data_IF_359242474930
#
_entry.id   IF_359242474930
#
_cell.length_a   1.000
_cell.length_b   1.000
_cell.length_c   1.000
_cell.angle_alpha   90.00
_cell.angle_beta   90.00
_cell.angle_gamma   90.00
#
_symmetry.space_group_name_H-M   'P 1'
#
loop_
_entity.id
_entity.type
_entity.pdbx_description
1 polymer ?
#
# COMPACT_ATOMS: atom_id res chain seq x y z
N UNK A 1 45.14 6.29 -23.69
CA UNK A 1 46.02 6.60 -22.46
C UNK A 1 44.95 5.98 -21.44
N UNK A 2 44.58 5.16 -20.71
CA UNK A 2 45.58 3.93 -20.25
C UNK A 2 45.22 2.77 -19.57
N UNK A 3 46.60 2.15 -20.30
CA UNK A 3 46.53 0.52 -20.35
C UNK A 3 46.00 -0.28 -19.07
N UNK A 4 45.34 -1.80 -19.29
CA UNK A 4 46.12 -2.89 -18.24
C UNK A 4 45.76 -3.91 -19.51
N UNK A 5 46.54 -4.49 -19.44
CA UNK A 5 47.18 -5.96 -20.59
C UNK A 5 47.47 -6.76 -19.78
N UNK A 6 46.11 -7.81 -19.52
CA UNK A 6 46.80 -9.11 -18.83
C UNK A 6 47.64 -10.01 -19.33
N UNK A 7 48.97 -10.32 -19.67
CA UNK A 7 50.18 -10.54 -20.58
C UNK A 7 49.81 -12.57 -19.48
N UNK A 8 49.85 -13.22 -20.44
CA UNK A 8 50.08 -14.86 -19.91
C UNK A 8 50.82 -15.37 -20.55
N UNK A 9 52.17 -15.12 -19.71
CA UNK A 9 53.79 -15.70 -20.41
C UNK A 9 53.68 -17.40 -20.32
N UNK A 10 53.47 -17.99 -20.93
CA UNK A 10 53.78 -19.42 -21.09
C UNK A 10 55.53 -19.74 -21.35
N UNK A 11 55.97 -20.58 -20.51
CA UNK A 11 57.53 -20.90 -20.71
C UNK A 11 57.34 -22.40 -21.32
N UNK A 12 58.03 -22.63 -22.16
CA UNK A 12 57.94 -23.62 -22.79
C UNK A 12 60.37 -23.86 -22.80
N UNK A 13 60.34 -24.59 -22.35
CA UNK A 13 61.32 -25.22 -22.55
C UNK A 13 61.48 -26.85 -22.74
N UNK A 14 62.19 -27.03 -24.10
CA UNK A 14 62.28 -28.19 -24.73
C UNK A 14 63.44 -29.08 -23.82
N UNK A 15 63.23 -30.10 -23.98
CA UNK A 15 64.36 -31.01 -23.91
C UNK A 15 64.22 -32.32 -23.58
N UNK A 16 65.16 -33.18 -24.75
CA UNK A 16 65.09 -34.23 -25.38
C UNK A 16 64.53 -35.57 -24.21
N UNK A 17 64.26 -36.24 -24.43
CA UNK A 17 64.18 -37.74 -24.17
C UNK A 17 64.14 -38.40 -22.51
N UNK A 18 62.72 -39.18 -22.50
CA UNK A 18 62.81 -40.46 -21.23
C UNK A 18 62.12 -39.91 -20.19
N UNK A 19 61.32 -40.99 -19.93
CA UNK A 19 60.29 -40.70 -18.59
C UNK A 19 60.22 -40.66 -17.72
N UNK A 20 59.09 -39.56 -16.85
CA UNK A 20 58.53 -40.21 -15.74
C UNK A 20 57.84 -39.24 -14.82
N UNK A 21 56.21 -39.56 -14.66
CA UNK A 21 55.62 -39.14 -13.83
C UNK A 21 54.92 -38.39 -13.03
N UNK A 22 53.79 -37.24 -13.18
CA UNK A 22 53.09 -36.88 -11.60
C UNK A 22 51.90 -36.81 -11.73
N UNK A 23 51.10 -37.98 -11.47
CA UNK A 23 49.33 -37.43 -10.96
C UNK A 23 49.30 -36.20 -10.13
N UNK A 24 49.36 -35.08 -10.27
CA UNK A 24 48.95 -34.07 -9.35
C UNK A 24 47.45 -34.07 -9.52
N UNK A 25 46.56 -34.36 -8.08
CA UNK A 25 45.50 -34.49 -7.71
C UNK A 25 44.71 -33.03 -8.37
N UNK A 26 43.95 -32.98 -9.29
CA UNK A 26 43.37 -31.36 -9.48
C UNK A 26 41.72 -31.37 -8.52
N UNK A 27 41.83 -31.00 -7.63
CA UNK A 27 40.93 -30.47 -7.00
C UNK A 27 39.24 -30.51 -7.73
N UNK A 28 38.52 -31.52 -7.20
CA UNK A 28 36.74 -31.01 -7.46
C UNK A 28 36.59 -29.78 -6.97
N UNK A 29 35.71 -28.75 -7.70
CA UNK A 29 35.82 -27.69 -7.91
C UNK A 29 34.58 -27.85 -6.54
N UNK A 30 34.54 -27.37 -5.66
CA UNK A 30 33.41 -27.36 -3.96
C UNK A 30 32.72 -26.41 -4.39
N UNK A 31 31.62 -26.92 -5.38
CA UNK A 31 30.28 -25.86 -5.62
C UNK A 31 29.98 -25.32 -4.04
N UNK A 32 30.12 -23.94 -3.76
CA UNK A 32 30.19 -23.59 -2.62
C UNK A 32 28.38 -23.08 -2.97
N UNK A 33 27.28 -23.40 -1.78
CA UNK A 33 25.64 -23.21 -2.28
C UNK A 33 25.25 -21.73 -2.43
N UNK A 34 25.44 -21.33 -3.76
CA UNK A 34 25.07 -20.10 -3.66
C UNK A 34 23.41 -19.91 -2.96
N UNK A 35 23.41 -19.08 -2.21
CA UNK A 35 22.21 -18.66 -1.26
C UNK A 35 21.30 -18.65 -2.43
N UNK A 36 20.60 -19.17 -2.84
CA UNK A 36 18.78 -18.72 -3.17
C UNK A 36 18.47 -17.93 -2.60
N UNK A 37 18.13 -16.39 -2.56
CA UNK A 37 17.87 -14.94 -2.75
C UNK A 37 16.30 -15.67 -2.85
N UNK A 38 15.37 -15.68 -2.05
CA UNK A 38 14.13 -15.68 -1.93
C UNK A 38 13.96 -14.43 -2.64
N UNK A 39 13.44 -14.99 -3.92
CA UNK A 39 12.16 -13.92 -5.05
C UNK A 39 11.46 -13.65 -3.85
N UNK A 40 11.33 -12.51 -3.13
CA UNK A 40 9.55 -12.35 -2.48
C UNK A 40 9.29 -12.16 -3.75
N UNK A 41 8.20 -12.63 -4.14
CA UNK A 41 6.92 -11.79 -5.16
C UNK A 41 6.32 -10.89 -4.85
N UNK A 42 7.19 -9.83 -5.23
CA UNK A 42 6.15 -8.61 -5.29
C UNK A 42 4.99 -8.32 -5.62
N UNK A 43 4.27 -8.87 -4.69
CA UNK A 43 3.01 -8.68 -5.61
C UNK A 43 2.51 -7.10 -5.36
N UNK A 44 2.02 -6.50 -6.74
CA UNK A 44 1.77 -5.40 -6.44
C UNK A 44 0.74 -4.79 -5.55
N UNK A 45 0.45 -4.11 -4.60
CA UNK A 45 -0.81 -3.47 -4.23
C UNK A 45 -1.63 -3.31 -4.49
N UNK A 46 -2.19 -3.16 -5.84
CA UNK A 46 -3.73 -3.50 -6.49
C UNK A 46 -3.99 -5.27 -6.30
N UNK A 47 -3.42 -5.50 -6.61
CA UNK A 47 -3.12 -7.26 -6.80
C UNK A 47 -3.48 -7.98 -5.05
N UNK A 48 -2.91 -7.41 -3.95
CA UNK A 48 -3.89 -7.59 -2.78
C UNK A 48 -5.79 -7.31 -2.72
N UNK A 49 -5.98 -6.12 -3.50
CA UNK A 49 -7.23 -5.92 -3.44
C UNK A 49 -7.77 -6.60 -4.58
N UNK A 50 -7.36 -6.63 -5.75
CA UNK A 50 -7.95 -7.38 -6.53
C UNK A 50 -8.18 -9.36 -6.25
N UNK A 51 -8.00 -9.91 -5.31
CA UNK A 51 -8.18 -10.75 -4.80
C UNK A 51 -9.84 -10.87 -3.84
N UNK A 52 -10.07 -9.43 -3.89
CA UNK A 52 -11.71 -9.55 -2.93
C UNK A 52 -12.34 -9.46 -4.18
N UNK A 53 -13.64 -9.84 -3.99
CA UNK A 53 -14.96 -9.64 -4.71
C UNK A 53 -15.54 -8.25 -4.60
N UNK A 54 -16.24 -7.63 -5.53
CA UNK A 54 -16.81 -6.45 -5.10
C UNK A 54 -18.45 -6.99 -5.27
N UNK A 55 -18.54 -8.31 -5.08
CA UNK A 55 -20.26 -9.02 -4.51
C UNK A 55 -20.01 -9.12 -3.09
N UNK A 56 -18.84 -9.14 -2.37
CA UNK A 56 -18.59 -9.70 -0.82
C UNK A 56 -19.11 -7.91 -0.19
N UNK A 57 -19.63 -8.37 0.88
CA UNK A 57 -18.88 -6.71 1.86
C UNK A 57 -17.95 -6.79 2.97
N UNK A 58 -17.17 -5.98 2.41
CA UNK A 58 -15.64 -6.14 2.94
C UNK A 58 -15.74 -5.50 4.32
N UNK A 59 -15.29 -5.82 5.29
CA UNK A 59 -14.78 -5.20 6.90
C UNK A 59 -13.55 -5.10 6.30
N UNK A 60 -13.01 -3.36 6.82
CA UNK A 60 -11.84 -3.05 7.37
C UNK A 60 -11.68 -1.96 8.17
N UNK A 61 -11.31 -3.16 9.66
CA UNK A 61 -11.36 -2.39 10.88
C UNK A 61 -10.54 -1.47 10.84
N UNK A 62 -10.67 -0.13 11.13
CA UNK A 62 -9.80 1.22 11.74
C UNK A 62 -8.47 0.70 12.84
N UNK A 63 -7.54 0.72 12.89
CA UNK A 63 -6.48 0.90 13.75
C UNK A 63 -6.18 1.95 14.89
N UNK A 64 -7.44 2.99 14.44
CA UNK A 64 -7.19 4.25 15.23
C UNK A 64 -7.78 3.92 16.85
N UNK A 65 -8.88 2.50 17.10
CA UNK A 65 -9.29 2.28 18.36
C UNK A 65 -8.32 0.65 18.80
N UNK A 66 -7.19 0.38 18.00
CA UNK A 66 -6.24 -0.64 18.46
C UNK A 66 -5.44 -0.10 19.52
N UNK A 67 -4.98 -1.12 20.45
CA UNK A 67 -3.97 -0.46 21.34
C UNK A 67 -2.87 -0.73 20.92
N UNK A 68 -2.45 0.62 20.51
CA UNK A 68 -0.75 1.44 19.77
C UNK A 68 0.27 0.59 20.60
N UNK A 69 0.54 0.45 21.80
CA UNK A 69 1.37 -0.80 22.84
C UNK A 69 1.69 -2.05 21.84
N UNK A 70 0.48 -2.70 21.39
CA UNK A 70 0.89 -3.79 20.50
C UNK A 70 0.49 -4.28 19.57
N UNK A 71 0.37 -3.01 18.44
CA UNK A 71 -0.65 -2.97 17.16
C UNK A 71 -0.35 -4.25 16.40
N UNK A 72 0.70 -4.54 16.71
CA UNK A 72 1.42 -5.77 15.95
C UNK A 72 0.25 -7.36 15.46
N UNK A 73 0.09 -7.22 17.17
CA UNK A 73 -0.67 -8.35 18.03
C UNK A 73 -2.37 -8.04 17.51
N UNK A 74 -2.53 -6.66 17.93
CA UNK A 74 -4.32 -6.60 17.19
C UNK A 74 -4.03 -6.96 16.42
N UNK A 75 -3.11 -6.53 15.11
CA UNK A 75 -3.65 -6.49 13.55
C UNK A 75 -3.80 -8.01 13.24
N UNK A 76 -2.97 -9.18 13.81
CA UNK A 76 -3.09 -10.78 13.83
C UNK A 76 -4.15 -10.94 14.28
N UNK A 77 -4.69 -10.36 15.29
CA UNK A 77 -6.05 -10.63 16.35
C UNK A 77 -7.60 -10.46 15.34
N UNK A 78 -7.53 -9.25 14.93
CA UNK A 78 -8.30 -9.05 13.69
C UNK A 78 -8.60 -9.72 12.59
N UNK A 79 -6.88 -10.03 11.88
CA UNK A 79 -6.95 -11.27 10.78
C UNK A 79 -7.03 -12.43 11.12
N UNK A 80 -7.08 -12.99 12.12
CA UNK A 80 -7.37 -14.26 12.46
C UNK A 80 -9.27 -14.48 12.80
N UNK A 81 -9.79 -12.84 13.17
CA UNK A 81 -11.29 -13.21 13.48
C UNK A 81 -11.61 -12.60 12.06
N UNK A 82 -11.32 -12.75 10.66
CA UNK A 82 -11.59 -12.58 9.54
C UNK A 82 -11.99 -11.34 8.72
N UNK A 83 -11.26 -10.45 9.40
CA UNK A 83 -11.48 -9.10 8.52
C UNK A 83 -10.84 -9.10 7.18
N UNK A 84 -11.01 -8.05 6.11
CA UNK A 84 -10.59 -8.45 4.88
C UNK A 84 -9.34 -7.43 4.52
N UNK A 85 -9.64 -5.86 5.42
CA UNK A 85 -8.67 -5.31 4.97
C UNK A 85 -8.07 -4.13 6.36
N UNK A 86 -7.31 -3.46 6.44
CA UNK A 86 -6.48 -3.14 7.76
C UNK A 86 -6.82 -1.21 7.09
N UNK A 87 -7.87 -0.77 8.41
CA UNK A 87 -7.68 0.71 8.07
C UNK A 87 -7.00 1.59 8.55
N UNK A 88 -6.45 2.32 8.00
CA UNK A 88 -5.29 3.22 8.45
C UNK A 88 -5.59 4.80 8.68
N UNK A 89 -5.93 5.09 9.32
CA UNK A 89 -6.67 6.77 9.64
C UNK A 89 -5.37 7.58 10.00
N UNK A 90 -4.99 8.73 8.71
CA UNK A 90 -3.69 9.28 9.44
C UNK A 90 -4.36 10.71 9.21
N UNK A 91 -3.91 11.39 9.84
CA UNK A 91 -4.76 12.61 10.81
C UNK A 91 -3.19 13.63 11.01
N UNK A 92 -3.10 15.06 10.49
CA UNK A 92 -2.08 15.92 10.48
C UNK A 92 -1.90 16.66 11.57
N UNK A 93 -3.21 17.26 12.17
CA UNK A 93 -3.72 18.32 13.33
C UNK A 93 -4.67 19.34 12.01
N UNK A 94 -4.13 19.53 11.47
CA UNK A 94 -4.69 20.50 9.78
C UNK A 94 -6.07 20.96 9.94
N UNK A 95 -6.19 19.40 9.07
CA UNK A 95 -7.60 19.15 7.85
C UNK A 95 -8.61 18.90 8.91
N UNK A 96 -8.12 17.64 9.96
CA UNK A 96 -8.66 17.25 10.99
C UNK A 96 -8.22 17.93 12.61
N UNK A 97 -8.94 18.20 13.76
CA UNK A 97 -7.96 18.40 14.69
C UNK A 97 -7.48 17.84 15.65
N UNK A 98 -6.60 16.50 15.15
CA UNK A 98 -6.19 15.28 15.73
C UNK A 98 -5.09 15.08 15.19
N UNK A 99 -3.78 14.65 15.47
CA UNK A 99 -3.07 13.69 14.66
C UNK A 99 -2.39 11.97 15.82
N UNK A 100 -2.31 11.58 14.32
CA UNK A 100 -2.66 9.98 14.70
C UNK A 100 -1.05 9.34 14.30
N UNK A 101 -1.10 8.86 13.38
CA UNK A 101 0.14 8.17 12.79
C UNK A 101 0.79 8.99 11.25
N UNK A 102 1.61 8.15 11.00
CA UNK A 102 2.36 9.12 9.39
C UNK A 102 2.80 7.35 9.07
N UNK A 103 3.46 7.42 7.62
CA UNK A 103 4.00 6.17 6.80
C UNK A 103 5.01 5.20 7.70
N UNK A 104 5.62 5.56 8.84
CA UNK A 104 6.52 4.53 9.44
C UNK A 104 5.49 3.44 10.21
N UNK A 105 4.23 3.58 10.68
CA UNK A 105 3.65 2.89 11.13
C UNK A 105 2.79 2.01 10.18
N UNK A 106 2.44 2.37 8.60
CA UNK A 106 2.27 1.44 7.30
C UNK A 106 3.28 0.70 7.32
N UNK A 107 4.71 1.12 7.16
CA UNK A 107 5.42 0.03 7.25
C UNK A 107 6.65 -0.39 8.16
N UNK A 108 5.98 -0.47 9.21
CA UNK A 108 5.65 -1.74 10.15
C UNK A 108 4.83 -2.42 10.00
N UNK A 109 3.32 -2.08 9.59
CA UNK A 109 2.87 -3.08 9.79
C UNK A 109 2.94 -3.93 8.33
N UNK A 110 3.55 -3.45 7.61
CA UNK A 110 3.54 -4.01 6.32
C UNK A 110 3.70 -5.83 6.29
N UNK A 111 5.31 -5.96 6.76
CA UNK A 111 5.56 -7.53 7.63
C UNK A 111 4.93 -8.36 8.19
N UNK A 112 3.58 -7.43 8.70
CA UNK A 112 2.74 -8.18 10.29
C UNK A 112 1.74 -8.89 9.87
N UNK A 113 1.42 -8.46 8.57
CA UNK A 113 -0.08 -9.22 7.66
C UNK A 113 0.16 -8.90 6.22
N UNK A 114 -0.56 -10.04 5.44
CA UNK A 114 -0.39 -9.99 3.90
C UNK A 114 -1.95 -9.16 3.41
N UNK A 115 -2.89 -8.87 4.49
CA UNK A 115 -3.59 -8.32 3.95
C UNK A 115 -3.64 -6.79 3.57
N UNK A 116 -4.60 -6.19 2.75
CA UNK A 116 -4.18 -4.73 2.01
C UNK A 116 -4.37 -3.93 3.36
N UNK A 117 -3.44 -3.04 3.25
CA UNK A 117 -3.74 -1.51 3.75
C UNK A 117 -4.64 -0.42 3.21
N UNK A 118 -5.34 0.02 3.66
CA UNK A 118 -6.48 0.80 3.43
C UNK A 118 -6.22 1.95 4.09
N UNK A 119 -5.47 2.79 3.39
CA UNK A 119 -5.08 4.12 4.02
C UNK A 119 -6.00 5.13 4.19
N UNK A 120 -6.19 6.18 4.55
CA UNK A 120 -7.30 7.32 4.19
C UNK A 120 -6.90 8.57 4.98
N UNK A 121 -6.26 9.43 4.23
CA UNK A 121 -5.60 10.66 4.37
C UNK A 121 -6.50 11.91 4.59
N UNK A 122 -6.83 11.85 6.04
CA UNK A 122 -7.39 13.49 6.85
C UNK A 122 -6.34 14.14 6.78
N UNK A 123 -5.53 14.83 5.91
CA UNK A 123 -4.35 15.41 5.64
C UNK A 123 -5.01 17.00 4.77
N UNK A 124 -4.37 17.85 5.00
CA UNK A 124 -3.92 18.78 3.50
C UNK A 124 -2.24 18.84 3.03
N UNK A 125 -2.68 18.74 1.57
CA UNK A 125 -1.92 18.32 0.63
C UNK A 125 -1.75 17.34 0.48
N UNK A 126 -2.72 16.28 0.26
CA UNK A 126 -2.25 14.30 0.32
C UNK A 126 -1.51 14.28 -0.48
N UNK A 127 -1.38 14.71 -1.77
CA UNK A 127 -0.39 14.51 -3.03
C UNK A 127 1.37 14.40 -2.80
N UNK A 128 1.76 15.62 -1.75
CA UNK A 128 2.87 15.53 -1.36
C UNK A 128 3.75 14.30 -0.40
N UNK A 129 2.37 13.42 -0.08
CA UNK A 129 2.36 12.41 0.97
C UNK A 129 1.95 11.19 0.41
N UNK A 130 1.54 11.04 -0.50
CA UNK A 130 0.96 10.02 -1.26
C UNK A 130 2.43 9.09 -1.17
N UNK A 131 3.20 9.17 -1.70
CA UNK A 131 4.29 8.29 -2.48
C UNK A 131 5.08 7.93 -1.53
N UNK A 132 4.98 8.88 -0.27
CA UNK A 132 6.05 8.00 1.06
C UNK A 132 4.91 6.87 1.60
N UNK A 133 2.95 6.52 1.60
CA UNK A 133 2.58 5.52 2.16
C UNK A 133 2.32 4.09 1.19
N UNK A 134 2.60 4.89 -0.19
CA UNK A 134 2.63 3.78 -1.07
C UNK A 134 3.87 3.01 -1.30
N UNK A 135 5.16 3.70 -1.01
CA UNK A 135 6.82 3.14 -0.72
C UNK A 135 6.11 2.81 0.66
N UNK A 136 5.54 2.90 1.97
CA UNK A 136 5.39 2.29 2.93
C UNK A 136 4.82 0.71 2.98
N UNK A 137 4.19 0.59 1.83
CA UNK A 137 3.39 -0.53 1.15
C UNK A 137 1.89 -0.76 1.20
N UNK A 138 1.37 0.51 1.37
CA UNK A 138 -1.05 1.20 2.01
C UNK A 138 -0.57 0.37 0.43
N UNK A 139 -1.92 -0.51 0.14
CA UNK A 139 -2.30 -1.01 -1.12
C UNK A 139 -3.33 0.18 -1.30
N UNK A 140 -3.93 0.91 -0.97
CA UNK A 140 -5.60 1.43 -1.00
C UNK A 140 -4.88 3.30 -0.61
N UNK A 141 -4.54 4.47 -1.14
CA UNK A 141 -5.14 5.17 -0.42
C UNK A 141 -5.96 6.55 -0.77
N UNK A 142 -7.14 6.55 0.37
CA UNK A 142 -8.19 7.54 -0.32
C UNK A 142 -7.90 8.96 0.33
N UNK A 143 -7.94 10.33 -0.40
CA UNK A 143 -7.99 11.59 -0.35
C UNK A 143 -9.46 12.45 -0.06
N UNK A 144 -9.01 12.82 0.60
CA UNK A 144 -10.48 14.11 0.72
C UNK A 144 -10.73 15.08 -0.53
N UNK A 145 -11.98 15.22 -1.29
CA UNK A 145 -12.01 15.68 -2.48
C UNK A 145 -12.39 17.49 -2.25
N UNK A 146 -12.54 17.54 -0.53
CA UNK A 146 -12.47 18.86 -0.39
C UNK A 146 -12.00 19.62 -0.10
N UNK A 147 -12.19 20.98 -1.14
CA UNK A 147 -10.64 22.15 -1.62
C UNK A 147 -9.72 22.35 -0.02
N UNK A 148 -10.67 22.29 0.78
CA UNK A 148 -8.89 22.32 2.52
C UNK A 148 -8.21 21.29 2.35
N UNK A 149 -8.31 20.32 1.50
CA UNK A 149 -7.79 18.92 1.87
C UNK A 149 -7.06 19.03 0.31
N UNK A 150 -7.48 18.99 -1.12
CA UNK A 150 -6.85 18.50 -2.45
C UNK A 150 -7.11 19.74 -2.78
N UNK A 151 -6.42 20.86 -4.01
CA UNK A 151 -6.69 21.50 -4.77
C UNK A 151 -6.96 20.67 -5.94
N UNK A 152 -6.20 19.78 -6.53
CA UNK A 152 -6.51 19.37 -7.53
C UNK A 152 -6.32 17.98 -7.45
N UNK A 153 -7.79 17.31 -7.29
CA UNK A 153 -8.30 16.11 -7.09
C UNK A 153 -8.04 15.13 -8.30
N UNK A 154 -8.39 15.65 -9.19
CA UNK A 154 -8.56 14.48 -10.63
C UNK A 154 -6.19 14.09 -10.94
N UNK A 155 -5.22 14.82 -10.18
CA UNK A 155 -4.12 15.20 -10.40
C UNK A 155 -3.88 14.06 -9.67
N UNK A 156 -4.31 14.59 -8.68
CA UNK A 156 -3.64 13.28 -7.09
C UNK A 156 -4.30 12.01 -7.37
N UNK A 157 -5.65 11.81 -7.53
CA UNK A 157 -6.13 10.68 -7.89
C UNK A 157 -5.36 9.89 -8.76
N UNK A 158 -4.71 10.10 -10.09
CA UNK A 158 -4.06 9.91 -11.27
C UNK A 158 -3.17 9.33 -11.13
N UNK A 159 -2.29 10.27 -10.25
CA UNK A 159 -0.83 9.95 -9.00
C UNK A 159 -0.71 8.80 -8.30
N UNK A 160 -1.75 8.70 -7.62
CA UNK A 160 -1.97 7.50 -6.39
C UNK A 160 -1.90 6.50 -7.84
N UNK A 161 -2.95 6.10 -8.36
CA UNK A 161 -2.75 5.02 -9.39
C UNK A 161 -1.29 4.96 -10.49
N UNK A 162 -0.85 6.03 -11.12
CA UNK A 162 0.38 5.94 -11.37
C UNK A 162 1.36 5.50 -10.70
N UNK A 163 1.62 5.27 -9.08
CA UNK A 163 2.50 4.83 -8.12
C UNK A 163 2.07 3.30 -7.99
N UNK A 164 1.01 3.05 -8.54
CA UNK A 164 0.52 1.68 -7.88
C UNK A 164 -0.42 1.26 -6.94
N UNK A 165 -1.06 2.54 -6.41
CA UNK A 165 -2.12 1.26 -5.48
C UNK A 165 -3.17 2.33 -6.15
N UNK A 166 -4.51 1.50 -5.72
CA UNK A 166 -5.77 1.76 -6.03
C UNK A 166 -6.21 3.10 -5.08
N UNK A 167 -7.03 3.71 -6.29
CA UNK A 167 -7.07 5.40 -5.65
C UNK A 167 -8.52 5.36 -5.15
N UNK A 168 -8.76 6.17 -3.78
CA UNK A 168 -9.80 6.56 -3.29
C UNK A 168 -10.18 7.75 -3.07
N UNK A 169 -11.07 8.48 -3.06
CA UNK A 169 -12.10 9.53 -2.99
C UNK A 169 -12.96 9.85 -1.60
N UNK A 170 -12.89 10.75 -0.58
CA UNK A 170 -13.42 10.64 0.42
C UNK A 170 -14.48 12.13 0.61
N UNK A 171 -15.72 11.72 1.11
CA UNK A 171 -16.68 12.60 1.46
C UNK A 171 -17.01 12.84 2.85
N UNK A 172 -16.76 14.20 2.98
CA UNK A 172 -17.00 14.56 4.46
C UNK A 172 -18.71 14.52 4.56
N UNK A 173 -19.32 14.80 5.33
CA UNK A 173 -21.31 14.25 6.17
C UNK A 173 -21.83 15.53 4.92
N UNK A 174 -20.74 17.05 5.57
CA UNK A 174 -21.65 17.84 4.13
C UNK A 174 -21.41 18.00 3.21
N UNK A 175 -20.46 17.20 2.10
CA UNK A 175 -20.03 17.49 1.28
C UNK A 175 -20.89 16.73 0.20
N UNK A 176 -21.50 17.36 -1.01
CA UNK A 176 -22.16 16.32 -1.97
C UNK A 176 -21.52 15.63 -2.98
N UNK A 177 -22.37 14.95 -3.40
CA UNK A 177 -21.85 13.76 -4.65
C UNK A 177 -21.29 14.65 -5.63
N UNK A 178 -21.99 15.69 -6.37
CA UNK A 178 -21.71 16.39 -7.23
C UNK A 178 -20.00 16.92 -6.85
N UNK A 179 -19.44 16.72 -5.85
CA UNK A 179 -18.10 17.25 -5.89
C UNK A 179 -16.67 16.26 -6.71
N UNK A 180 -17.55 15.00 -6.82
CA UNK A 180 -17.08 13.58 -7.15
C UNK A 180 -17.45 13.54 -8.60
N UNK A 181 -18.26 14.13 -9.01
CA UNK A 181 -18.60 13.77 -10.46
C UNK A 181 -17.87 13.39 -12.21
N UNK A 182 -16.86 14.13 -11.90
CA UNK A 182 -15.81 14.37 -12.56
C UNK A 182 -14.63 13.58 -12.53
N UNK A 183 -14.91 12.72 -11.26
CA UNK A 183 -13.45 11.79 -11.11
C UNK A 183 -13.78 10.52 -10.84
N UNK A 184 -15.56 10.17 -10.94
CA UNK A 184 -15.88 8.67 -10.88
C UNK A 184 -15.58 7.39 -11.16
N UNK A 185 -15.22 8.12 -12.35
CA UNK A 185 -14.70 6.73 -13.51
C UNK A 185 -13.41 6.54 -13.45
N UNK A 186 -12.78 7.45 -12.65
CA UNK A 186 -11.20 6.99 -12.45
C UNK A 186 -10.61 6.66 -11.17
N UNK A 187 -11.30 6.89 -10.55
CA UNK A 187 -11.64 6.23 -9.02
C UNK A 187 -11.67 4.61 -8.77
N UNK A 188 -11.15 3.96 -7.59
CA UNK A 188 -11.29 2.23 -7.33
C UNK A 188 -11.95 2.32 -6.35
N UNK A 189 -12.57 3.35 -5.57
CA UNK A 189 -13.03 3.42 -4.20
C UNK A 189 -13.72 4.66 -3.85
N UNK A 190 -14.95 4.43 -3.28
CA UNK A 190 -15.56 6.07 -2.68
C UNK A 190 -15.74 5.71 -1.34
N UNK A 191 -14.93 6.50 -0.28
CA UNK A 191 -15.38 6.40 1.33
C UNK A 191 -16.64 8.07 1.52
N UNK A 192 -17.42 7.04 2.07
CA UNK A 192 -18.50 8.23 2.74
C UNK A 192 -18.84 8.57 4.17
N UNK A 193 -18.01 9.53 4.72
CA UNK A 193 -17.84 9.42 5.80
C UNK A 193 -19.22 9.66 6.84
N UNK A 194 -19.51 8.46 7.27
CA UNK A 194 -20.75 8.37 8.48
C UNK A 194 -20.68 8.99 9.78
N UNK A 195 -19.47 9.81 9.96
CA UNK A 195 -19.40 10.70 11.12
C UNK A 195 -18.31 11.86 10.40
N UNK A 196 -18.28 13.17 11.75
CA UNK A 196 -17.15 14.11 10.76
C UNK A 196 -15.94 13.45 11.64
N UNK A 197 -14.40 13.52 10.89
CA UNK A 197 -13.27 12.73 10.66
C UNK A 197 -12.92 14.01 11.51
N UNK A 198 -12.00 13.05 12.66
CA UNK A 198 -10.68 13.61 13.80
C UNK A 198 -10.72 12.67 14.98
N UNK A 199 -11.93 11.97 15.06
CA UNK A 199 -12.31 11.30 16.05
C UNK A 199 -13.34 9.86 15.90
N UNK A 200 -12.40 8.99 16.60
CA UNK A 200 -13.60 7.85 16.53
C UNK A 200 -14.82 7.57 18.12
N UNK A 201 -15.65 6.28 17.95
CA UNK A 201 -16.76 6.58 19.04
C UNK A 201 -17.49 7.51 18.47
N UNK A 202 -18.02 8.18 17.63
CA UNK A 202 -18.99 9.02 17.06
C UNK A 202 -20.32 8.28 16.64
N UNK A 203 -21.36 9.15 16.74
CA UNK A 203 -22.37 8.51 16.30
C UNK A 203 -22.84 8.33 15.02
N UNK A 204 -23.26 7.16 14.22
CA UNK A 204 -23.62 7.50 12.98
C UNK A 204 -24.43 8.48 12.69
N UNK A 205 -24.26 9.28 11.39
CA UNK A 205 -25.01 9.93 10.74
C UNK A 205 -26.24 9.54 10.02
N UNK A 206 -27.37 9.42 10.36
CA UNK A 206 -28.46 8.85 9.34
C UNK A 206 -28.53 9.21 7.71
N UNK A 207 -28.27 10.68 7.73
CA UNK A 207 -28.27 11.11 6.47
C UNK A 207 -27.66 10.65 5.60
N UNK A 208 -26.53 10.34 5.74
CA UNK A 208 -25.62 9.58 4.97
C UNK A 208 -26.12 8.18 4.17
N UNK A 209 -27.01 7.18 4.96
CA UNK A 209 -27.68 6.42 4.36
C UNK A 209 -27.98 6.50 2.87
N UNK A 210 -28.85 7.84 2.93
CA UNK A 210 -29.49 8.49 1.71
C UNK A 210 -28.16 8.56 0.69
N UNK A 211 -27.29 9.41 0.96
CA UNK A 211 -25.58 9.69 -0.45
C UNK A 211 -25.38 8.40 -0.58
N UNK A 212 -25.15 7.31 0.13
CA UNK A 212 -24.75 6.39 -0.23
C UNK A 212 -25.44 5.82 -1.32
N UNK A 213 -27.36 5.20 -0.97
CA UNK A 213 -28.61 4.93 -2.02
C UNK A 213 -28.09 5.87 -3.26
N UNK A 214 -27.93 6.96 -3.63
CA UNK A 214 -27.61 7.94 -4.02
C UNK A 214 -26.27 7.80 -4.98
N UNK A 215 -25.29 7.59 -4.67
CA UNK A 215 -23.75 7.60 -4.91
C UNK A 215 -24.23 5.96 -5.76
N UNK A 216 -24.86 5.23 -4.78
CA UNK A 216 -24.99 3.59 -6.05
C UNK A 216 -25.99 3.79 -7.11
N UNK A 217 -26.66 4.22 -7.37
CA UNK A 217 -27.09 4.94 -8.44
C UNK A 217 -26.54 5.69 -9.67
N UNK A 218 -25.29 6.72 -9.01
CA UNK A 218 -24.29 7.07 -9.72
C UNK A 218 -23.37 6.03 -10.19
N UNK A 219 -23.08 4.94 -9.88
CA UNK A 219 -21.69 4.17 -10.11
C UNK A 219 -22.44 3.24 -11.08
N UNK A 220 -21.43 2.93 -12.17
CA UNK A 220 -21.90 2.27 -13.25
C UNK A 220 -20.58 0.83 -12.62
N UNK A 221 -21.33 -0.39 -12.25
CA UNK A 221 -20.66 -1.60 -11.38
C UNK A 221 -19.32 -1.47 -11.48
N UNK A 222 -18.13 -0.15 -11.16
CA UNK A 222 -16.97 -0.27 -11.61
C UNK A 222 -16.39 -0.14 -10.11
N UNK A 223 -17.40 0.68 -9.36
CA UNK A 223 -16.77 1.30 -8.00
C UNK A 223 -17.00 0.48 -6.84
N UNK A 224 -16.07 0.14 -5.95
CA UNK A 224 -16.47 -0.07 -4.52
C UNK A 224 -16.41 0.93 -3.48
N UNK A 225 -17.66 0.62 -3.16
CA UNK A 225 -18.42 1.32 -1.88
C UNK A 225 -18.13 0.94 -0.25
N UNK A 226 -17.06 1.80 0.40
CA UNK A 226 -16.68 1.04 1.29
C UNK A 226 -16.84 2.04 2.48
N UNK A 227 -17.17 1.25 3.38
CA UNK A 227 -18.17 1.87 4.91
C UNK A 227 -17.19 1.96 6.38
N UNK A 228 -16.64 2.72 6.72
CA UNK A 228 -15.74 2.81 7.80
C UNK A 228 -16.93 2.91 8.92
N UNK A 229 -17.29 2.43 9.65
CA UNK A 229 -17.56 2.37 11.25
C UNK A 229 -16.97 2.59 12.42
N UNK A 230 -16.42 3.99 12.39
CA UNK A 230 -16.04 4.53 13.62
C UNK A 230 -16.81 3.85 14.78
N UNK A 231 -16.52 2.72 15.38
CA UNK A 231 -17.13 2.33 16.43
C UNK A 231 -16.25 3.11 17.57
#
# INVERSE_FOLDING_TARGET
MATASLCCSARINAFDGGLRIQRSYLFQPTSLPVPRRKVQSITRATSRVDKFSKSDIIVSPSILSANFAKLGEQVKAVEEAGCDWIHVDVMDGRFVPNITIGPLVVDALRPVTDLPLDVHLMIVEPDQRVPDFIKAGADIVSVHCEQSSTIHLHRTVNQIKSLGAKAGVVLNPGTPLGAIEYILDVVDLVLIMSVNPGFGGQSFIESQVKKIADLRRLCVEKVIITFHLYI
#
